data_IF_401654891325
#
_entry.id   IF_401654891325
#
_cell.length_a   1.000
_cell.length_b   1.000
_cell.length_c   1.000
_cell.angle_alpha   90.00
_cell.angle_beta   90.00
_cell.angle_gamma   90.00
#
_symmetry.space_group_name_H-M   'P 1'
#
loop_
_entity.id
_entity.type
_entity.pdbx_description
1 polymer ?
#
# COMPACT_ATOMS: atom_id res chain seq x y z
N UNK A 1 -27.91 12.78 -3.17
CA UNK A 1 -26.89 12.41 -2.18
C UNK A 1 -25.99 12.36 -3.25
N UNK A 2 -25.04 13.49 -2.75
CA UNK A 2 -23.71 13.17 -3.90
C UNK A 2 -22.79 12.06 -3.37
N UNK A 3 -22.42 10.97 -4.04
CA UNK A 3 -21.37 9.65 -3.41
C UNK A 3 -19.90 10.57 -4.05
N UNK A 4 -19.79 11.37 -2.85
CA UNK A 4 -18.14 11.70 -3.09
C UNK A 4 -17.02 10.68 -3.57
N UNK A 5 -16.61 11.00 -4.77
CA UNK A 5 -15.54 9.88 -5.07
C UNK A 5 -14.75 9.08 -3.59
N UNK A 6 -15.52 8.29 -4.04
CA UNK A 6 -14.70 7.27 -2.58
C UNK A 6 -13.24 6.72 -3.24
N UNK A 7 -12.13 7.27 -2.89
CA UNK A 7 -11.24 6.31 -3.77
C UNK A 7 -11.11 5.04 -3.40
N UNK A 8 -11.19 4.27 -4.46
CA UNK A 8 -11.74 3.16 -5.05
C UNK A 8 -10.59 2.29 -4.22
N UNK A 9 -8.98 2.82 -3.51
CA UNK A 9 -8.35 2.14 -3.07
C UNK A 9 -6.62 2.81 -3.54
N UNK A 10 -7.41 3.70 -4.38
CA UNK A 10 -6.05 4.21 -5.23
C UNK A 10 -4.90 4.98 -3.93
N UNK A 11 -5.50 5.52 -3.00
CA UNK A 11 -4.93 6.26 -1.55
C UNK A 11 -4.26 4.45 -1.21
N UNK A 12 -4.47 4.10 -0.97
CA UNK A 12 -3.79 2.90 -0.54
C UNK A 12 -2.58 1.87 -1.49
N UNK A 13 -2.86 2.56 -2.42
CA UNK A 13 -2.18 1.84 -3.76
C UNK A 13 -0.58 2.66 -3.66
N UNK A 14 -1.07 3.94 -3.47
CA UNK A 14 0.17 5.13 -3.14
C UNK A 14 0.79 4.56 -1.68
N UNK A 15 0.07 4.73 -0.66
CA UNK A 15 0.71 4.15 0.72
C UNK A 15 1.36 2.62 0.43
N UNK A 16 0.93 1.74 -0.29
CA UNK A 16 1.85 0.74 -0.66
C UNK A 16 3.12 1.28 -1.12
N UNK A 17 3.38 1.88 -2.37
CA UNK A 17 4.72 2.31 -2.96
C UNK A 17 5.23 3.25 -1.83
N UNK A 18 4.68 4.01 -1.12
CA UNK A 18 5.70 4.73 0.10
C UNK A 18 6.15 3.90 1.34
N UNK A 19 5.43 2.55 2.13
CA UNK A 19 5.98 1.64 2.54
C UNK A 19 7.12 1.15 2.27
N UNK A 20 6.84 0.94 1.26
CA UNK A 20 7.22 0.26 0.18
C UNK A 20 9.48 0.74 0.47
N UNK A 21 9.13 1.90 -0.20
CA UNK A 21 10.29 2.89 -0.01
C UNK A 21 10.63 3.30 1.40
N UNK A 22 9.92 3.56 2.20
CA UNK A 22 10.28 3.16 3.76
C UNK A 22 10.84 2.23 4.54
N UNK A 23 10.75 0.99 3.95
CA UNK A 23 11.05 -0.06 4.30
C UNK A 23 12.61 -0.08 3.92
N UNK A 24 12.75 -0.05 2.75
CA UNK A 24 13.81 -0.12 1.84
C UNK A 24 14.81 0.48 1.73
N UNK A 25 14.86 1.88 2.54
CA UNK A 25 15.66 3.21 2.66
C UNK A 25 15.02 3.60 3.59
N UNK A 26 14.97 2.94 5.32
CA UNK A 26 14.88 3.48 6.55
C UNK A 26 15.56 4.91 6.71
N UNK A 27 16.15 4.98 6.64
CA UNK A 27 17.57 6.56 7.10
C UNK A 27 17.08 7.43 6.03
N UNK A 28 16.30 7.56 5.05
CA UNK A 28 16.24 8.60 3.96
C UNK A 28 15.26 9.14 4.73
N UNK A 29 15.58 10.66 4.70
CA UNK A 29 15.09 11.99 5.24
C UNK A 29 13.79 12.64 4.30
N UNK A 30 12.51 12.71 5.53
CA UNK A 30 11.41 13.29 4.44
C UNK A 30 10.78 14.19 5.19
N UNK A 31 10.88 15.41 4.23
CA UNK A 31 10.14 16.40 4.56
C UNK A 31 8.70 16.78 3.64
N UNK A 32 7.97 17.28 4.87
CA UNK A 32 6.73 17.94 4.25
C UNK A 32 6.70 19.16 3.18
N UNK A 33 6.55 19.36 1.87
CA UNK A 33 6.50 20.35 0.91
C UNK A 33 6.28 21.92 1.45
N UNK A 34 5.38 21.72 2.43
CA UNK A 34 5.36 23.43 2.96
C UNK A 34 6.27 23.39 4.44
N UNK A 35 6.93 22.43 4.74
CA UNK A 35 7.46 22.78 6.03
C UNK A 35 8.80 21.69 6.32
N UNK A 36 9.59 22.11 4.80
CA UNK A 36 11.02 21.67 4.91
C UNK A 36 12.33 21.85 5.71
N UNK A 37 11.52 22.67 7.06
CA UNK A 37 12.92 22.85 8.06
C UNK A 37 12.69 21.64 9.10
N UNK A 38 11.55 20.82 8.81
CA UNK A 38 11.02 19.60 9.95
C UNK A 38 11.60 18.40 8.49
N UNK A 39 12.77 17.61 9.31
CA UNK A 39 12.80 16.07 8.38
C UNK A 39 12.70 15.12 9.70
N UNK A 40 12.21 14.21 9.06
CA UNK A 40 11.86 12.93 9.78
C UNK A 40 12.25 11.87 8.63
N UNK A 41 12.91 10.65 9.61
CA UNK A 41 13.35 9.58 8.74
C UNK A 41 12.34 9.57 8.19
N UNK A 42 12.46 7.67 7.22
CA UNK A 42 11.18 7.39 6.39
C UNK A 42 10.60 5.95 7.13
N UNK A 43 11.78 5.66 8.21
CA UNK A 43 11.22 4.66 9.39
C UNK A 43 10.01 5.25 9.97
N UNK A 44 10.78 6.66 10.83
CA UNK A 44 9.35 7.43 11.84
C UNK A 44 8.06 7.59 10.74
N UNK A 45 8.45 8.06 9.52
CA UNK A 45 6.69 7.99 8.73
C UNK A 45 6.01 7.02 8.75
N UNK A 46 6.43 5.76 8.33
CA UNK A 46 6.06 4.95 8.23
C UNK A 46 5.03 4.38 9.66
N UNK A 47 6.07 3.96 10.45
CA UNK A 47 5.71 4.30 11.34
C UNK A 47 4.53 4.96 12.35
N UNK A 48 4.28 6.36 12.11
CA UNK A 48 3.95 7.35 12.34
C UNK A 48 2.30 7.16 11.26
N UNK A 49 2.44 6.69 10.21
CA UNK A 49 0.98 6.57 9.53
C UNK A 49 0.50 5.22 10.06
N UNK A 50 1.24 3.88 9.96
CA UNK A 50 0.33 2.89 10.69
C UNK A 50 -0.17 3.36 11.97
N UNK A 51 0.22 4.09 12.97
CA UNK A 51 -0.23 4.56 13.89
C UNK A 51 -1.10 5.11 14.02
N UNK A 52 -1.55 6.26 12.97
CA UNK A 52 -2.43 7.17 12.96
C UNK A 52 -3.80 6.35 12.29
N UNK A 53 -3.15 5.60 11.16
CA UNK A 53 -4.40 4.52 10.34
C UNK A 53 -4.61 3.41 11.32
N UNK A 54 -3.63 2.69 12.56
CA UNK A 54 -4.43 1.73 13.28
C UNK A 54 -5.39 2.15 14.27
N UNK A 55 -5.07 3.96 14.34
CA UNK A 55 -5.91 4.31 15.58
C UNK A 55 -7.36 4.89 14.83
N UNK A 56 -7.15 5.27 13.63
CA UNK A 56 -8.38 5.56 12.79
C UNK A 56 -9.36 4.40 12.75
N UNK A 57 -8.72 3.80 12.08
CA UNK A 57 -9.65 1.98 12.22
C UNK A 57 -10.24 1.93 13.57
N UNK A 58 -9.20 1.63 14.80
CA UNK A 58 -10.02 1.44 16.41
C UNK A 58 -11.02 2.24 16.71
N UNK A 59 -11.03 3.77 16.32
CA UNK A 59 -11.52 4.84 17.04
C UNK A 59 -13.24 5.11 15.65
N UNK A 60 -12.97 4.38 15.16
CA UNK A 60 -13.72 3.85 13.72
C UNK A 60 -14.04 5.66 13.11
N UNK A 61 -13.32 6.44 12.95
CA UNK A 61 -13.20 7.56 12.10
C UNK A 61 -13.40 7.25 10.29
N UNK A 62 -14.42 7.78 10.51
CA UNK A 62 -15.17 8.38 9.03
C UNK A 62 -14.67 9.12 7.58
N UNK A 63 -13.67 9.81 8.31
CA UNK A 63 -13.28 10.64 6.96
C UNK A 63 -12.26 10.34 6.04
N UNK A 64 -11.71 9.00 6.85
CA UNK A 64 -10.16 9.02 5.37
C UNK A 64 -10.86 7.38 5.72
N UNK A 65 -10.39 6.72 4.27
CA UNK A 65 -10.32 5.53 4.07
C UNK A 65 -9.16 4.55 4.81
N UNK A 66 -9.17 4.86 6.57
CA UNK A 66 -7.82 3.83 6.88
C UNK A 66 -7.79 2.97 6.90
N UNK A 67 -8.69 2.23 6.98
CA UNK A 67 -8.13 0.35 6.49
C UNK A 67 -7.69 0.61 4.84
N UNK A 68 -8.24 1.03 3.94
CA UNK A 68 -7.59 0.67 2.60
C UNK A 68 -6.20 1.16 2.93
N UNK A 69 -6.02 2.46 3.34
CA UNK A 69 -4.45 2.84 3.89
C UNK A 69 -3.37 2.14 4.55
N UNK A 70 -4.33 1.55 5.55
CA UNK A 70 -3.93 0.34 6.58
C UNK A 70 -3.15 -0.68 5.94
N UNK A 71 -4.11 -1.46 5.07
CA UNK A 71 -3.80 -2.50 3.97
C UNK A 71 -3.16 -2.11 2.55
N UNK A 72 -2.94 -0.92 2.37
CA UNK A 72 -1.87 -0.49 1.51
C UNK A 72 -0.57 -0.91 2.42
N UNK A 73 -0.31 0.03 3.46
CA UNK A 73 0.73 0.15 3.56
C UNK A 73 1.42 -1.22 4.41
N UNK A 74 0.49 -2.61 4.94
CA UNK A 74 0.76 -3.18 5.39
C UNK A 74 1.28 -4.24 3.71
N UNK A 75 0.31 -4.23 3.11
CA UNK A 75 1.06 -4.95 1.50
C UNK A 75 2.56 -4.58 1.02
N UNK A 76 2.32 -3.33 1.06
CA UNK A 76 4.04 -2.40 0.57
C UNK A 76 5.09 -3.02 1.39
N UNK A 77 4.75 -2.89 2.66
CA UNK A 77 5.98 -4.01 3.63
C UNK A 77 6.02 -5.48 3.07
N UNK A 78 4.91 -6.17 3.25
CA UNK A 78 4.97 -7.52 3.10
C UNK A 78 5.45 -7.81 1.77
N UNK A 79 5.37 -6.77 0.60
CA UNK A 79 5.90 -6.94 -0.69
C UNK A 79 7.94 -7.08 -1.00
N UNK A 80 8.12 -5.79 0.16
CA UNK A 80 9.52 -5.46 0.16
C UNK A 80 9.76 -6.92 0.88
N UNK A 81 9.66 -7.31 1.76
CA UNK A 81 10.37 -8.36 2.90
C UNK A 81 10.22 -9.80 1.59
N UNK A 82 8.96 -10.10 1.00
CA UNK A 82 8.63 -11.34 0.63
C UNK A 82 8.38 -11.53 -0.83
N UNK A 83 7.91 -10.09 -1.35
CA UNK A 83 7.70 -10.29 -2.66
C UNK A 83 8.77 -10.86 -3.76
N UNK A 84 10.19 -10.77 -3.49
CA UNK A 84 11.27 -11.31 -4.27
C UNK A 84 10.91 -12.82 -4.45
N UNK A 85 10.80 -13.71 -3.38
CA UNK A 85 10.36 -15.14 -3.05
C UNK A 85 9.32 -15.44 -3.45
N UNK A 86 7.94 -14.51 -3.75
CA UNK A 86 6.87 -14.92 -4.31
C UNK A 86 7.63 -14.99 -5.95
N UNK A 87 7.98 -13.98 -6.66
CA UNK A 87 8.10 -14.02 -7.94
C UNK A 87 9.23 -15.02 -8.52
N UNK A 88 10.09 -15.50 -7.16
CA UNK A 88 11.05 -17.01 -7.42
C UNK A 88 10.10 -18.30 -7.73
N UNK A 89 8.91 -18.19 -7.53
CA UNK A 89 7.92 -18.96 -7.48
C UNK A 89 6.49 -18.58 -8.28
N UNK A 90 7.05 -17.96 -9.36
CA UNK A 90 6.03 -17.17 -9.88
C UNK A 90 4.91 -18.06 -11.23
N UNK A 91 5.59 -19.67 -11.56
CA UNK A 91 5.05 -20.51 -12.47
C UNK A 91 3.83 -20.95 -11.95
N UNK A 92 3.64 -21.20 -10.86
CA UNK A 92 2.01 -21.33 -10.62
C UNK A 92 0.83 -20.58 -11.20
N UNK A 93 1.94 -18.93 -10.44
CA UNK A 93 0.86 -18.10 -10.73
C UNK A 93 0.51 -17.61 -11.81
N UNK A 94 1.46 -17.53 -12.68
CA UNK A 94 1.36 -17.61 -14.01
C UNK A 94 0.70 -18.36 -15.37
N UNK A 95 0.72 -19.58 -14.71
CA UNK A 95 0.00 -20.86 -15.69
C UNK A 95 -1.45 -20.60 -15.26
N UNK A 96 -2.04 -20.47 -13.96
CA UNK A 96 -3.03 -19.95 -13.23
C UNK A 96 -4.24 -19.30 -14.16
N UNK A 97 -2.96 -17.71 -14.37
CA UNK A 97 -3.84 -16.90 -14.60
C UNK A 97 -3.69 -16.88 -16.73
N UNK A 98 -3.11 -17.47 -16.96
CA UNK A 98 -2.85 -17.97 -18.23
C UNK A 98 -4.44 -18.68 -18.71
N UNK A 99 -4.40 -19.83 -17.59
CA UNK A 99 -5.51 -21.06 -18.27
C UNK A 99 -6.93 -19.84 -17.81
N UNK A 100 -6.75 -19.03 -17.19
CA UNK A 100 -8.16 -18.12 -16.68
C UNK A 100 -8.37 -17.06 -18.01
N UNK A 101 -6.97 -16.64 -18.54
CA UNK A 101 -7.17 -15.51 -19.76
C UNK A 101 -7.62 -16.71 -20.68
N UNK A 102 -6.94 -17.83 -21.19
CA UNK A 102 -7.75 -18.50 -22.29
C UNK A 102 -8.86 -19.45 -22.26
N UNK A 103 -9.14 -19.21 -20.81
CA UNK A 103 -10.86 -20.02 -20.56
C UNK A 103 -12.03 -19.13 -20.90
N UNK A 104 -11.29 -17.79 -20.67
CA UNK A 104 -11.96 -16.61 -20.88
C UNK A 104 -12.14 -16.62 -22.59
N UNK A 105 -11.11 -16.89 -23.14
CA UNK A 105 -11.09 -16.22 -24.98
C UNK A 105 -12.12 -17.24 -25.18
N UNK A 106 -12.17 -18.45 -25.38
CA UNK A 106 -12.35 -19.80 -25.69
C UNK A 106 -14.04 -19.72 -25.60
N UNK A 107 -14.51 -18.95 -25.17
CA UNK A 107 -16.11 -18.64 -24.25
C UNK A 107 -16.54 -17.72 -25.59
N UNK A 108 -16.11 -17.37 -26.73
CA UNK A 108 -16.78 -16.61 -27.69
C UNK A 108 -16.56 -17.27 -29.10
#
# INVERSE_FOLDING_TARGET
>A
MRRGAMSLGASGAILAVVAALCVQYPDAQLSIIFLPFFTFSAAAALKGVLLFDATGVLLRWRFLDHAAHLGGTLFGVGYVLYGQEVWKHREPILKTWHQLREGWSGRR
#
